data_IF_225451105597
#
_entry.id   IF_225451105597
#
_cell.length_a   1.000
_cell.length_b   1.000
_cell.length_c   1.000
_cell.angle_alpha   90.00
_cell.angle_beta   90.00
_cell.angle_gamma   90.00
#
_symmetry.space_group_name_H-M   'P 1'
#
loop_
_entity.id
_entity.type
_entity.pdbx_description
1 polymer ?
#
# COMPACT_ATOMS: atom_id res chain seq x y z
N UNK A 1 -21.76 -4.77 14.66
CA UNK A 1 -20.98 -3.67 15.05
C UNK A 1 -19.35 -5.05 15.53
N UNK A 2 -18.84 -5.60 15.02
CA UNK A 2 -17.86 -6.12 15.92
C UNK A 2 -16.31 -5.44 15.29
N UNK A 3 -16.24 -4.08 15.65
CA UNK A 3 -14.88 -3.17 15.61
C UNK A 3 -14.12 -3.85 16.37
N UNK A 4 -13.38 -4.73 16.69
CA UNK A 4 -12.01 -5.31 17.06
C UNK A 4 -11.00 -4.02 16.50
N UNK A 5 -10.47 -3.54 17.03
CA UNK A 5 -9.61 -2.50 16.46
C UNK A 5 -7.99 -3.86 17.01
N UNK A 6 -7.49 -4.62 15.89
CA UNK A 6 -6.75 -5.45 15.58
C UNK A 6 -5.58 -4.91 15.64
N UNK A 7 -4.74 -4.55 16.70
CA UNK A 7 -3.32 -3.59 16.44
C UNK A 7 -2.07 -4.32 15.75
N UNK A 8 -2.38 -5.77 15.23
CA UNK A 8 -1.87 -6.61 14.29
C UNK A 8 -2.74 -7.44 13.15
N UNK A 9 -2.54 -7.88 12.07
CA UNK A 9 -2.97 -9.03 11.70
C UNK A 9 -1.97 -9.41 10.73
N UNK A 10 -1.71 -11.18 10.60
CA UNK A 10 -1.00 -11.72 10.24
C UNK A 10 -1.39 -12.51 9.33
N UNK A 11 -1.36 -12.57 8.13
CA UNK A 11 -1.47 -13.55 7.32
C UNK A 11 -0.46 -14.67 6.63
N UNK A 12 -0.58 -15.79 6.89
CA UNK A 12 0.43 -16.88 6.73
C UNK A 12 -0.22 -17.58 5.53
N UNK A 13 0.90 -16.95 4.44
CA UNK A 13 0.71 -17.76 2.78
C UNK A 13 2.17 -18.32 3.00
N UNK A 14 1.91 -19.36 1.68
CA UNK A 14 3.02 -19.68 0.76
C UNK A 14 2.87 -19.73 -0.47
N UNK A 15 3.94 -19.80 -1.06
CA UNK A 15 4.38 -19.17 -2.40
C UNK A 15 2.79 -19.39 -3.45
N UNK A 16 2.49 -18.34 -4.16
CA UNK A 16 1.18 -18.58 -4.69
C UNK A 16 -0.21 -18.61 -4.64
N UNK A 17 0.04 -18.91 -3.17
CA UNK A 17 -0.86 -18.74 -2.27
C UNK A 17 -1.96 -16.76 -2.32
N UNK A 18 -2.01 -16.62 -3.30
CA UNK A 18 -2.83 -15.46 -2.92
C UNK A 18 -2.28 -14.06 -2.40
N UNK A 19 -1.14 -13.85 -2.04
CA UNK A 19 -0.82 -13.17 -0.96
C UNK A 19 -1.12 -11.49 -0.91
N UNK A 20 -0.56 -11.17 -2.50
CA UNK A 20 -1.24 -9.89 -3.30
C UNK A 20 -1.97 -9.71 -3.58
N UNK A 21 -3.06 -10.50 -3.71
CA UNK A 21 -4.28 -10.74 -4.16
C UNK A 21 -4.99 -9.55 -2.71
N UNK A 22 -4.66 -10.76 -1.50
CA UNK A 22 -5.11 -10.25 -0.06
C UNK A 22 -4.71 -8.72 0.63
N UNK A 23 -3.20 -8.51 0.36
CA UNK A 23 -2.63 -6.96 0.31
C UNK A 23 -3.22 -5.85 -0.38
N UNK A 24 -4.02 -6.48 -1.65
CA UNK A 24 -4.30 -5.25 -2.60
C UNK A 24 -5.85 -5.73 -2.10
N UNK A 25 -7.00 -6.46 -1.65
CA UNK A 25 -8.19 -6.25 -1.13
C UNK A 25 -7.96 -5.50 0.27
N UNK A 26 -6.70 -5.52 0.66
CA UNK A 26 -7.16 -4.86 2.45
C UNK A 26 -6.33 -3.68 2.32
N UNK A 27 -6.10 -3.17 0.97
CA UNK A 27 -5.76 -1.73 1.01
C UNK A 27 -7.15 -1.31 -0.12
N UNK A 28 -7.35 -1.37 -0.86
CA UNK A 28 -8.58 -1.16 -1.65
C UNK A 28 -9.68 -1.44 -0.26
N UNK A 29 -10.04 -1.84 0.65
CA UNK A 29 -11.12 -1.98 1.96
C UNK A 29 -10.58 -0.85 2.70
N UNK A 30 -9.73 -0.60 3.29
CA UNK A 30 -9.06 0.65 3.80
C UNK A 30 -9.68 2.16 2.84
N UNK A 31 -9.61 2.27 1.71
CA UNK A 31 -10.17 3.25 0.84
C UNK A 31 -11.73 3.05 0.49
N UNK A 32 -12.09 2.32 0.66
CA UNK A 32 -13.23 2.25 0.54
C UNK A 32 -14.28 2.69 1.97
N UNK A 33 -13.32 2.49 3.11
CA UNK A 33 -13.73 2.79 3.97
C UNK A 33 -14.00 4.33 4.33
N UNK A 34 -12.47 4.83 4.09
CA UNK A 34 -11.71 6.65 3.64
C UNK A 34 -11.52 6.72 2.65
N UNK A 35 -12.31 7.31 1.47
CA UNK A 35 -11.39 7.68 0.09
C UNK A 35 -10.29 8.53 0.42
N UNK A 36 -10.02 9.22 1.13
CA UNK A 36 -8.98 9.60 1.80
C UNK A 36 -8.08 9.06 2.53
N UNK A 37 -8.32 7.83 2.86
CA UNK A 37 -6.66 7.21 3.60
C UNK A 37 -5.76 6.77 2.68
N UNK A 38 -5.51 7.27 1.66
CA UNK A 38 -4.22 6.44 0.75
C UNK A 38 -3.18 7.84 1.69
N UNK A 39 -3.06 8.42 1.97
CA UNK A 39 -2.21 9.53 2.41
C UNK A 39 -1.40 8.93 3.58
N UNK A 40 -2.64 8.02 4.39
CA UNK A 40 -1.75 7.96 5.68
C UNK A 40 -1.69 6.26 5.94
N UNK A 41 -1.86 5.45 4.58
CA UNK A 41 -1.25 3.86 4.31
C UNK A 41 -0.40 3.99 4.02
N UNK A 42 0.90 3.68 4.45
CA UNK A 42 2.01 2.70 4.19
C UNK A 42 2.01 1.28 3.83
N UNK A 43 2.34 1.12 2.39
CA UNK A 43 2.99 -0.64 1.94
C UNK A 43 4.04 -0.51 1.49
N UNK A 44 4.82 -1.74 2.36
CA UNK A 44 6.01 -1.94 1.71
C UNK A 44 5.92 -3.23 1.45
N UNK A 45 7.32 -3.23 0.36
CA UNK A 45 7.55 -4.94 -0.42
C UNK A 45 9.34 -4.69 -0.50
N UNK A 46 9.44 -5.83 -1.29
CA UNK A 46 10.76 -6.34 -1.04
C UNK A 46 11.37 -6.05 -2.44
N UNK A 47 11.03 -5.82 -3.82
CA UNK A 47 11.51 -5.26 -4.84
C UNK A 47 10.85 -3.94 -5.48
N UNK A 48 11.42 -3.37 -6.32
CA UNK A 48 10.81 -2.16 -7.17
C UNK A 48 9.54 -3.15 -8.28
N UNK A 49 9.88 -3.98 -8.57
CA UNK A 49 9.04 -4.41 -9.48
C UNK A 49 7.44 -4.87 -8.78
N UNK A 50 7.27 -5.51 -7.66
CA UNK A 50 7.04 -6.03 -6.51
C UNK A 50 6.25 -4.87 -5.91
N UNK A 51 6.83 -3.64 -6.37
CA UNK A 51 5.90 -2.61 -5.33
C UNK A 51 4.80 -1.92 -6.97
N UNK A 52 5.40 -2.32 -7.91
CA UNK A 52 4.86 -1.23 -9.46
C UNK A 52 3.89 -2.15 -9.54
N UNK A 53 3.92 -3.94 -9.48
CA UNK A 53 3.01 -4.68 -9.88
C UNK A 53 1.77 -4.05 -8.83
N UNK A 54 1.74 -3.89 -7.43
CA UNK A 54 1.06 -3.59 -6.38
C UNK A 54 0.39 -2.04 -6.65
N UNK A 55 0.97 -1.13 -6.97
CA UNK A 55 0.25 0.16 -7.09
C UNK A 55 -0.57 -0.08 -8.35
N UNK A 56 0.04 -0.54 -9.63
CA UNK A 56 -0.93 -1.56 -10.86
C UNK A 56 -1.96 -1.72 -10.55
N UNK A 57 -1.86 -2.68 -9.50
CA UNK A 57 -3.09 -3.74 -9.25
C UNK A 57 -4.20 -2.99 -8.90
N UNK A 58 -3.81 -2.35 -8.00
CA UNK A 58 -4.50 -1.19 -6.46
C UNK A 58 -5.14 -0.35 -7.79
N UNK A 59 -4.95 0.65 -8.71
CA UNK A 59 -5.21 1.56 -9.66
C UNK A 59 -6.51 0.76 -10.38
N UNK A 60 -6.09 -0.40 -11.45
CA UNK A 60 -6.79 -1.37 -11.84
C UNK A 60 -8.39 -1.63 -11.57
N UNK A 61 -7.94 -2.00 -10.70
CA UNK A 61 -9.09 -2.82 -9.69
C UNK A 61 -9.94 -2.42 -8.98
N UNK A 62 -9.39 -0.64 -8.28
CA UNK A 62 -10.32 0.29 -8.20
C UNK A 62 -11.42 0.83 -9.29
N UNK A 63 -10.35 0.80 -10.39
CA UNK A 63 -11.32 1.73 -11.97
C UNK A 63 -12.41 0.16 -12.29
N UNK A 64 -11.40 -1.01 -12.65
CA UNK A 64 -12.48 -2.49 -12.42
C UNK A 64 -14.06 -2.15 -11.43
N UNK A 65 -13.87 -1.99 -10.58
CA UNK A 65 -15.07 -1.97 -9.60
C UNK A 65 -15.47 -0.57 -9.45
N UNK A 66 -15.13 0.37 -10.15
CA UNK A 66 -16.47 1.33 -9.89
C UNK A 66 -16.52 1.64 -11.88
N UNK A 67 -16.22 0.79 -12.79
CA UNK A 67 -17.33 0.84 -13.54
C UNK A 67 -17.65 -0.39 -13.62
N UNK A 68 -17.59 -1.76 -12.87
CA UNK A 68 -18.41 -2.87 -12.66
C UNK A 68 -18.09 -3.80 -13.79
N UNK A 69 -16.64 -4.02 -14.30
CA UNK A 69 -15.93 -4.77 -14.78
C UNK A 69 -15.98 -6.22 -13.88
N UNK A 70 -16.24 -7.09 -15.16
CA UNK A 70 -16.36 -8.51 -14.37
C UNK A 70 -15.06 -8.99 -13.72
N UNK A 71 -13.81 -8.57 -14.22
CA UNK A 71 -12.17 -8.77 -13.89
C UNK A 71 -12.17 -8.78 -12.59
N UNK A 72 -12.98 -7.97 -11.82
CA UNK A 72 -12.91 -6.84 -11.11
C UNK A 72 -13.74 -7.81 -9.64
N UNK A 73 -14.80 -8.56 -10.39
CA UNK A 73 -15.96 -8.71 -9.20
C UNK A 73 -15.22 -9.73 -8.05
N UNK A 74 -14.25 -10.56 -8.09
CA UNK A 74 -13.75 -11.00 -7.32
C UNK A 74 -13.22 -10.25 -6.19
N UNK A 75 -12.76 -8.86 -6.12
CA UNK A 75 -12.20 -7.84 -5.54
C UNK A 75 -13.84 -7.21 -4.91
N UNK A 76 -14.72 -7.08 -5.58
CA UNK A 76 -15.70 -6.60 -5.35
C UNK A 76 -16.68 -7.35 -3.97
N UNK A 77 -16.72 -8.31 -4.52
CA UNK A 77 -17.17 -9.88 -3.66
C UNK A 77 -17.23 -9.45 -2.58
N UNK A 78 -15.13 -10.09 -2.26
CA UNK A 78 -14.66 -9.92 -1.01
C UNK A 78 -15.13 -8.36 -0.17
N UNK A 79 -14.72 -7.33 -0.85
CA UNK A 79 -15.06 -6.42 0.45
C UNK A 79 -16.05 -6.11 0.24
N UNK A 80 -17.57 -6.42 -0.51
CA UNK A 80 -18.66 -5.98 -0.42
C UNK A 80 -18.90 -6.92 1.20
N UNK A 81 -18.66 -8.51 1.07
CA UNK A 81 -18.84 -9.28 2.03
C UNK A 81 -18.25 -9.22 3.29
N UNK A 82 -16.57 -8.80 3.24
CA UNK A 82 -16.10 -8.25 4.26
C UNK A 82 -16.75 -7.02 5.02
N UNK A 83 -17.09 -5.81 4.42
CA UNK A 83 -17.61 -4.66 4.87
C UNK A 83 -18.92 -4.55 5.11
N UNK A 84 -19.53 -5.12 5.19
CA UNK A 84 -21.13 -5.15 5.36
C UNK A 84 -21.94 -4.39 4.46
N UNK A 85 -20.82 -4.16 3.17
CA UNK A 85 -21.53 -2.93 2.27
C UNK A 85 -22.69 -3.20 1.13
N UNK A 86 -23.54 -2.28 0.58
CA UNK A 86 -23.51 -3.13 -0.51
C UNK A 86 -22.76 -2.79 -1.76
N UNK A 87 -22.41 -3.78 -2.84
CA UNK A 87 -22.30 -3.68 -4.17
C UNK A 87 -22.40 -1.96 -4.97
N UNK A 88 -23.19 -1.46 -4.78
CA UNK A 88 -23.58 -0.08 -5.58
C UNK A 88 -22.31 0.61 -4.56
N UNK A 89 -22.61 0.92 -2.97
CA UNK A 89 -21.99 1.84 -2.35
C UNK A 89 -20.65 1.27 -2.51
N UNK A 90 -19.91 0.09 -2.59
CA UNK A 90 -18.43 -0.32 -2.66
C UNK A 90 -18.58 0.60 -4.34
N UNK A 91 -18.79 0.16 -5.27
CA UNK A 91 -18.46 1.16 -6.56
C UNK A 91 -18.58 2.21 -6.58
N UNK A 92 -19.32 2.63 -5.62
CA UNK A 92 -19.06 4.56 -5.96
C UNK A 92 -17.97 5.37 -5.10
N UNK A 93 -18.06 4.61 -3.94
CA UNK A 93 -16.68 4.92 -3.05
C UNK A 93 -15.21 4.29 -3.73
N UNK A 94 -14.85 3.32 -4.27
CA UNK A 94 -14.04 3.23 -5.15
C UNK A 94 -13.53 4.18 -6.29
N UNK A 95 -14.63 4.76 -7.06
CA UNK A 95 -14.50 5.61 -7.63
C UNK A 95 -14.24 7.06 -7.31
N UNK A 96 -14.69 7.36 -6.37
CA UNK A 96 -13.81 8.55 -5.64
C UNK A 96 -12.77 8.64 -4.72
N UNK A 97 -12.32 7.08 -4.45
CA UNK A 97 -11.13 7.05 -4.45
C UNK A 97 -9.99 6.96 -5.36
N UNK A 98 -9.96 6.21 -6.21
CA UNK A 98 -9.50 6.31 -7.45
C UNK A 98 -8.98 7.54 -8.35
N UNK A 99 -10.14 8.30 -8.10
CA UNK A 99 -9.91 9.84 -8.10
C UNK A 99 -9.02 10.53 -7.49
N UNK A 100 -9.24 10.87 -6.17
CA UNK A 100 -8.52 11.15 -4.98
C UNK A 100 -6.80 10.50 -5.24
N UNK A 101 -6.70 9.42 -5.57
CA UNK A 101 -5.64 9.01 -5.30
C UNK A 101 -4.75 9.16 -6.97
N UNK A 102 -5.29 9.33 -7.91
CA UNK A 102 -4.76 9.90 -9.21
C UNK A 102 -4.37 11.49 -9.31
N UNK A 103 -5.19 12.30 -8.03
CA UNK A 103 -5.00 13.49 -8.67
C UNK A 103 -3.99 13.52 -7.65
N UNK A 104 -3.56 13.02 -6.14
CA UNK A 104 -2.77 13.21 -5.51
C UNK A 104 -1.43 12.23 -5.43
N UNK A 105 -1.17 11.29 -6.76
CA UNK A 105 -0.38 10.40 -6.88
C UNK A 105 0.72 10.20 -6.11
N UNK A 106 1.32 11.46 -5.87
CA UNK A 106 2.55 11.37 -4.69
C UNK A 106 2.90 10.93 -3.36
N UNK A 107 1.24 10.86 -2.92
CA UNK A 107 1.20 10.61 -1.35
C UNK A 107 0.64 8.81 -1.89
N UNK A 108 0.48 8.56 -2.84
CA UNK A 108 0.37 7.14 -2.69
C UNK A 108 1.35 6.13 -2.49
N UNK A 109 1.82 5.92 -1.59
CA UNK A 109 3.19 5.07 -0.78
C UNK A 109 2.84 3.71 -0.41
N UNK A 110 3.27 3.33 -1.68
CA UNK A 110 4.16 1.94 -1.83
C UNK A 110 5.10 1.81 -2.38
N UNK A 111 6.33 1.84 -1.38
CA UNK A 111 7.59 1.31 -1.56
C UNK A 111 8.52 0.57 -0.89
N UNK A 112 9.70 0.38 -1.44
CA UNK A 112 10.62 -1.19 -1.20
C UNK A 112 10.89 -0.45 0.48
N UNK A 113 11.38 -2.09 1.39
CA UNK A 113 11.60 -2.00 2.55
C UNK A 113 12.72 -0.49 2.53
N UNK A 114 13.86 -1.21 1.42
CA UNK A 114 15.07 -0.14 1.60
C UNK A 114 14.84 1.49 1.02
N UNK A 115 13.85 1.61 0.52
CA UNK A 115 13.39 3.31 0.29
C UNK A 115 12.99 3.72 1.62
N UNK A 116 11.75 3.08 2.63
CA UNK A 116 11.45 3.24 3.84
C UNK A 116 12.09 3.72 5.02
N UNK A 117 13.04 2.42 5.08
CA UNK A 117 14.16 3.10 5.79
C UNK A 117 15.41 4.09 5.15
N UNK A 118 15.45 4.12 4.30
CA UNK A 118 16.08 5.67 3.82
C UNK A 118 15.62 6.83 4.16
N UNK A 119 14.06 6.87 3.85
CA UNK A 119 13.27 7.82 4.18
C UNK A 119 13.09 8.44 5.54
N UNK A 120 13.24 7.10 6.17
CA UNK A 120 13.40 7.35 8.03
C UNK A 120 14.82 7.87 8.38
N UNK A 121 15.83 7.12 8.15
CA UNK A 121 17.34 7.89 8.26
C UNK A 121 17.49 9.58 7.89
N UNK A 122 17.06 9.32 7.15
CA UNK A 122 17.12 10.78 6.21
C UNK A 122 16.20 11.87 7.13
N UNK A 123 15.07 11.73 7.62
CA UNK A 123 14.28 12.50 8.38
C UNK A 123 15.30 12.45 9.73
N UNK A 124 15.90 11.68 10.05
CA UNK A 124 16.57 11.36 11.82
C UNK A 124 17.61 12.28 11.50
N UNK A 125 18.44 12.69 10.77
CA UNK A 125 19.87 13.17 10.44
C UNK A 125 19.31 14.41 10.28
N UNK A 126 18.33 14.98 9.44
CA UNK A 126 17.56 16.45 9.68
C UNK A 126 17.34 17.01 11.04
N UNK A 127 16.37 16.15 11.66
CA UNK A 127 16.06 16.26 13.29
C UNK A 127 17.30 16.72 14.00
N UNK A 128 18.03 15.50 14.22
CA UNK A 128 19.87 16.04 14.82
C UNK A 128 20.66 16.90 14.06
N UNK A 129 20.21 17.62 13.46
CA UNK A 129 21.03 18.52 13.03
C UNK A 129 22.18 17.84 12.24
N UNK A 130 22.74 16.77 11.60
CA UNK A 130 23.85 16.06 11.56
C UNK A 130 23.94 16.71 9.43
N UNK A 131 25.07 17.17 9.60
CA UNK A 131 25.40 18.20 8.28
C UNK A 131 24.73 16.90 6.86
N UNK A 132 24.24 17.66 6.11
CA UNK A 132 23.81 17.22 4.53
C UNK A 132 25.23 15.86 4.11
N UNK A 133 26.00 15.74 4.39
CA UNK A 133 27.35 15.29 4.26
C UNK A 133 27.27 13.32 4.34
N UNK A 134 26.21 12.90 5.16
CA UNK A 134 25.86 11.51 5.49
C UNK A 134 25.26 10.62 4.20
N UNK A 135 26.65 10.29 3.46
CA UNK A 135 26.47 8.80 2.69
C UNK A 135 26.48 7.87 3.50
N UNK A 136 25.01 7.38 2.75
CA UNK A 136 24.09 6.01 3.43
C UNK A 136 24.81 4.64 2.60
N UNK A 137 25.75 4.04 2.98
CA UNK A 137 26.58 2.87 2.16
C UNK A 137 25.37 1.89 2.97
N UNK A 138 25.63 1.35 1.68
CA UNK A 138 24.56 0.09 1.63
C UNK A 138 25.89 -1.18 1.20
N UNK A 139 26.75 -1.01 1.06
CA UNK A 139 27.62 -2.17 0.72
C UNK A 139 28.67 -1.91 2.14
N UNK A 140 28.41 -3.27 2.49
CA UNK A 140 28.72 -4.11 4.26
C UNK A 140 30.65 -3.90 3.60
N UNK A 141 30.88 -4.16 2.38
CA UNK A 141 32.19 -4.90 1.90
C UNK A 141 33.06 -3.48 1.99
N UNK A 142 32.39 -2.21 2.05
CA UNK A 142 33.43 -1.01 1.54
C UNK A 142 33.78 -0.61 3.08
N UNK A 143 32.71 -0.53 4.08
CA UNK A 143 32.68 0.03 5.17
C UNK A 143 34.13 -1.07 5.93
N UNK A 144 34.16 -2.03 5.75
CA UNK A 144 35.06 -3.14 6.81
C UNK A 144 36.39 -2.84 6.17
N UNK A 145 37.07 -2.11 5.12
CA UNK A 145 37.96 -1.99 4.52
C UNK A 145 38.92 -0.48 5.23
N UNK A 146 38.08 0.33 5.56
CA UNK A 146 38.35 1.29 5.93
C UNK A 146 38.40 1.87 7.66
N UNK A 147 38.30 1.13 8.39
CA UNK A 147 38.28 0.48 9.97
C UNK A 147 39.57 0.04 10.24
#
# INVERSE_FOLDING_TARGET
MKNKNKALTVYKASAGSGKTFTLAVEFIKLLIIDPKRYENILAVTFTNKATEEMKHRIVSQLFGISKGLKSSDSYLNKISSELDYTKELVRERAGIALYNLLHNYNRFRIQTIDAFFQSVLRNMVKELGLGNNMRISLQDSMVISEA
#
